data_IF_920132613332
#
_entry.id   IF_920132613332
#
_cell.length_a   1.000
_cell.length_b   1.000
_cell.length_c   1.000
_cell.angle_alpha   90.00
_cell.angle_beta   90.00
_cell.angle_gamma   90.00
#
_symmetry.space_group_name_H-M   'P 1'
#
loop_
_entity.id
_entity.type
_entity.pdbx_description
1 polymer ?
#
# COMPACT_ATOMS: atom_id res chain seq x y z
N UNK A 1 23.56 4.01 -0.75
CA UNK A 1 21.65 4.43 -1.48
C UNK A 1 21.25 2.99 -1.27
N UNK A 2 20.18 2.84 -0.15
CA UNK A 2 19.45 1.87 -0.34
C UNK A 2 18.03 1.51 -1.34
N UNK A 3 17.78 0.24 -1.99
CA UNK A 3 16.81 0.77 -2.51
C UNK A 3 15.75 -0.63 -1.57
N UNK A 4 14.61 -0.37 -2.03
CA UNK A 4 13.70 -1.35 -1.19
C UNK A 4 13.77 -2.80 -1.92
N UNK A 5 14.45 -3.01 -2.71
CA UNK A 5 14.81 -4.12 -3.22
C UNK A 5 15.97 -5.05 -2.32
N UNK A 6 16.83 -3.88 -1.70
CA UNK A 6 18.17 -4.60 -1.10
C UNK A 6 17.66 -5.77 0.25
N UNK A 7 16.32 -5.28 0.82
CA UNK A 7 15.56 -5.67 1.62
C UNK A 7 14.88 -7.19 1.78
N UNK A 8 15.18 -7.46 2.92
CA UNK A 8 15.21 -9.06 3.28
C UNK A 8 13.64 -9.35 2.83
N UNK A 9 12.41 -8.85 2.96
CA UNK A 9 10.86 -8.51 2.56
C UNK A 9 11.22 -9.39 1.17
N UNK A 10 11.85 -8.50 0.62
CA UNK A 10 12.01 -8.27 -0.83
C UNK A 10 12.69 -9.66 -1.69
N UNK A 11 13.56 -10.11 -0.87
CA UNK A 11 14.71 -11.30 -1.17
C UNK A 11 13.72 -12.65 -0.84
N UNK A 12 12.67 -12.31 0.76
CA UNK A 12 11.91 -13.61 0.37
C UNK A 12 11.14 -13.24 -0.15
N UNK A 13 10.18 -12.32 -0.65
CA UNK A 13 8.63 -12.61 -1.62
C UNK A 13 9.77 -13.06 -3.12
N UNK A 14 10.77 -12.94 -3.17
CA UNK A 14 11.27 -13.60 -4.41
C UNK A 14 11.22 -14.99 -4.63
N UNK A 15 12.05 -15.55 -3.58
CA UNK A 15 11.89 -16.88 -3.06
C UNK A 15 10.59 -17.72 -2.56
N UNK A 16 10.20 -16.90 -2.48
CA UNK A 16 8.09 -17.38 -2.15
C UNK A 16 7.30 -17.62 -3.64
N UNK A 17 8.11 -16.65 -4.73
CA UNK A 17 7.02 -16.53 -5.71
C UNK A 17 7.80 -16.26 -7.02
N UNK A 18 8.86 -17.72 -7.02
CA UNK A 18 10.32 -17.34 -8.17
C UNK A 18 9.59 -17.41 -9.90
N UNK A 19 7.96 -17.54 -9.76
CA UNK A 19 7.84 -17.13 -11.19
C UNK A 19 7.37 -15.76 -11.38
N UNK A 20 6.95 -15.13 -10.36
CA UNK A 20 6.84 -14.10 -10.55
C UNK A 20 8.16 -13.06 -10.64
N UNK A 21 9.03 -13.70 -10.33
CA UNK A 21 10.47 -12.76 -10.03
C UNK A 21 10.88 -12.32 -10.88
N UNK A 22 10.78 -13.98 -11.75
CA UNK A 22 11.84 -14.26 -13.06
C UNK A 22 11.61 -13.30 -14.13
N UNK A 23 10.05 -12.91 -13.98
CA UNK A 23 9.53 -12.13 -14.99
C UNK A 23 9.69 -10.54 -14.41
N UNK A 24 11.07 -9.95 -15.47
CA UNK A 24 11.62 -8.35 -15.05
C UNK A 24 10.31 -7.29 -15.09
N UNK A 25 9.70 -7.26 -16.07
CA UNK A 25 8.52 -6.73 -16.38
C UNK A 25 7.56 -6.54 -15.28
N UNK A 26 7.31 -7.51 -14.68
CA UNK A 26 6.12 -7.67 -13.28
C UNK A 26 6.28 -6.29 -11.83
N UNK A 27 5.38 -6.15 -11.73
CA UNK A 27 5.13 -4.75 -11.00
C UNK A 27 5.29 -5.01 -9.47
N UNK A 28 6.33 -4.07 -8.95
CA UNK A 28 5.92 -4.15 -6.98
C UNK A 28 5.70 -2.88 -6.94
N UNK A 29 4.51 -2.77 -6.09
CA UNK A 29 3.92 -1.94 -5.44
C UNK A 29 4.01 -1.25 -3.95
N UNK A 30 3.89 -0.27 -3.65
CA UNK A 30 3.65 0.11 -2.13
C UNK A 30 2.37 0.73 -2.32
N UNK A 31 1.55 0.67 -1.24
CA UNK A 31 0.57 1.17 -0.78
C UNK A 31 0.87 2.60 0.42
N UNK A 32 0.59 3.47 0.02
CA UNK A 32 0.53 4.65 1.23
C UNK A 32 -1.10 4.75 1.23
N UNK A 33 -1.69 4.86 2.99
CA UNK A 33 -2.59 5.45 3.34
C UNK A 33 -2.50 5.89 4.41
N UNK A 34 -2.74 7.63 5.06
CA UNK A 34 -2.94 8.31 6.00
C UNK A 34 -4.26 9.19 6.02
N UNK A 35 -4.48 9.86 6.86
CA UNK A 35 -5.23 11.09 7.05
C UNK A 35 -4.79 11.90 7.40
N UNK A 36 -4.60 13.15 6.71
CA UNK A 36 -4.38 14.94 6.51
C UNK A 36 -5.49 15.26 6.97
N UNK A 37 -5.14 16.40 7.43
CA UNK A 37 -6.22 17.61 7.62
C UNK A 37 -5.92 19.08 6.34
N UNK A 38 -6.23 19.40 5.17
CA UNK A 38 -6.09 19.75 4.37
C UNK A 38 -6.17 21.58 4.86
N UNK A 39 -6.63 21.77 5.57
CA UNK A 39 -7.12 23.31 6.41
C UNK A 39 -6.57 23.90 7.26
N UNK A 40 -5.70 22.92 8.13
CA UNK A 40 -4.29 23.12 8.91
C UNK A 40 -5.46 23.17 10.46
N UNK A 41 -4.83 23.10 11.33
CA UNK A 41 -5.33 23.20 12.64
C UNK A 41 -6.51 24.42 13.25
N UNK A 42 -6.40 25.50 12.43
CA UNK A 42 -7.47 26.46 12.57
C UNK A 42 -8.87 26.76 11.47
N UNK A 43 -8.95 25.65 10.75
CA UNK A 43 -10.04 25.19 10.01
C UNK A 43 -11.38 24.67 10.59
N UNK A 44 -12.57 24.20 9.95
CA UNK A 44 -12.84 23.20 10.31
C UNK A 44 -12.68 21.76 10.27
N UNK A 45 -13.04 21.20 11.21
CA UNK A 45 -12.30 19.39 11.36
C UNK A 45 -12.70 18.58 10.50
N UNK A 46 -12.20 18.74 9.46
CA UNK A 46 -12.14 17.67 7.93
C UNK A 46 -11.09 16.83 7.63
N UNK A 47 -11.13 15.60 7.42
CA UNK A 47 -10.06 15.26 7.57
C UNK A 47 -10.21 14.54 5.53
N UNK A 48 -8.91 14.21 5.01
CA UNK A 48 -9.04 13.19 3.79
C UNK A 48 -7.79 12.26 4.00
N UNK A 49 -8.06 10.93 2.89
CA UNK A 49 -7.37 9.79 3.30
C UNK A 49 -6.97 10.30 1.95
N UNK A 50 -5.49 10.34 1.27
CA UNK A 50 -5.05 9.87 -0.05
C UNK A 50 -4.53 8.39 0.23
N UNK A 51 -4.99 7.82 -1.19
CA UNK A 51 -4.32 6.36 -1.28
C UNK A 51 -3.87 6.55 -2.55
N UNK A 52 -2.52 6.35 -2.11
CA UNK A 52 -1.28 6.15 -3.35
C UNK A 52 -0.77 4.92 -3.32
N UNK A 53 -0.09 5.02 -4.74
CA UNK A 53 0.63 3.74 -5.57
C UNK A 53 1.86 4.15 -5.58
N UNK A 54 3.02 2.91 -5.26
CA UNK A 54 3.66 3.90 -5.71
C UNK A 54 4.71 2.29 -6.38
N UNK A 55 5.77 2.09 -7.86
CA UNK A 55 5.90 1.49 -8.04
C UNK A 55 7.45 1.74 -7.46
N UNK A 56 7.93 0.50 -6.90
CA UNK A 56 9.19 0.05 -6.36
C UNK A 56 10.44 -0.72 -7.70
N UNK A 57 10.09 -0.80 -8.69
CA UNK A 57 10.82 -1.40 -9.84
C UNK A 57 11.68 0.01 -9.90
N UNK A 58 11.27 1.45 -9.77
CA UNK A 58 12.06 2.45 -10.69
C UNK A 58 13.54 2.35 -9.48
N UNK A 59 14.34 3.14 -10.24
CA UNK A 59 15.79 3.16 -9.36
C UNK A 59 15.44 4.02 -8.41
N UNK A 60 16.67 4.05 -6.94
CA UNK A 60 16.22 4.40 -5.65
C UNK A 60 16.12 5.99 -5.82
N UNK A 61 16.74 6.95 -6.64
CA UNK A 61 16.58 8.54 -6.77
C UNK A 61 14.72 8.72 -7.26
N UNK A 62 14.36 8.13 -8.22
CA UNK A 62 12.91 8.01 -8.34
C UNK A 62 11.78 7.10 -7.94
N UNK A 63 12.20 5.93 -7.37
CA UNK A 63 10.74 4.78 -6.61
C UNK A 63 9.62 5.95 -5.93
N UNK A 64 11.02 6.75 -4.64
CA UNK A 64 10.40 7.66 -3.67
C UNK A 64 10.05 8.87 -4.48
N UNK A 65 10.09 9.52 -5.60
CA UNK A 65 9.56 10.74 -6.15
C UNK A 65 8.17 11.06 -6.48
N UNK A 66 7.43 12.32 -5.33
CA UNK A 66 6.11 12.89 -6.10
C UNK A 66 5.90 12.19 -7.63
N UNK A 67 6.78 12.77 -8.77
CA UNK A 67 6.20 12.32 -9.88
C UNK A 67 5.81 10.88 -10.15
N UNK A 68 6.22 9.98 -9.60
CA UNK A 68 5.60 8.59 -9.46
C UNK A 68 5.58 7.82 -8.73
N UNK A 69 4.42 9.00 -7.91
CA UNK A 69 3.68 8.72 -6.61
C UNK A 69 2.84 8.47 -7.49
N UNK A 70 1.18 8.01 -7.71
CA UNK A 70 -0.17 7.28 -8.10
C UNK A 70 -1.00 7.80 -7.21
N UNK A 71 -1.65 8.87 -7.45
CA UNK A 71 -2.73 8.86 -6.08
C UNK A 71 -4.31 8.28 -6.73
N UNK A 72 -4.52 7.35 -6.57
CA UNK A 72 -5.69 6.28 -7.13
C UNK A 72 -6.90 6.79 -6.32
N UNK A 73 -6.79 8.02 -5.42
CA UNK A 73 -8.34 8.00 -4.98
C UNK A 73 -7.88 8.79 -3.66
N UNK A 74 -8.98 9.72 -3.33
CA UNK A 74 -8.97 10.59 -2.01
C UNK A 74 -10.21 10.14 -1.51
N UNK A 75 -9.94 10.14 -0.16
CA UNK A 75 -11.61 9.72 0.44
C UNK A 75 -11.77 10.91 1.34
N UNK A 76 -12.74 11.70 0.97
CA UNK A 76 -12.85 12.42 2.47
C UNK A 76 -14.06 12.07 3.40
N UNK A 77 -13.12 13.02 4.64
CA UNK A 77 -13.87 12.17 5.32
C UNK A 77 -14.06 13.42 6.81
N UNK A 78 -15.55 14.11 5.80
CA UNK A 78 -16.09 15.55 6.59
C UNK A 78 -16.55 15.45 8.03
N UNK A 79 -16.64 13.80 8.63
CA UNK A 79 -17.60 14.23 9.58
C UNK A 79 -16.84 12.40 10.70
N UNK A 80 -15.85 12.20 10.83
CA UNK A 80 -14.85 10.84 10.46
C UNK A 80 -15.53 9.71 10.47
N UNK A 81 -16.13 9.92 9.41
CA UNK A 81 -16.63 8.55 8.38
C UNK A 81 -15.46 7.61 8.14
N UNK A 82 -14.64 7.21 9.15
CA UNK A 82 -14.08 6.24 9.16
C UNK A 82 -14.19 4.84 9.19
N UNK A 83 -15.13 4.42 9.02
CA UNK A 83 -15.60 3.10 9.31
C UNK A 83 -15.85 2.93 8.10
N UNK A 84 -16.18 3.58 7.04
CA UNK A 84 -16.39 3.40 5.56
C UNK A 84 -15.29 2.92 4.64
N UNK A 85 -14.26 3.37 5.16
CA UNK A 85 -12.42 3.07 4.19
C UNK A 85 -12.27 1.82 3.26
N UNK A 86 -13.32 0.53 3.99
CA UNK A 86 -13.16 -0.67 3.55
C UNK A 86 -13.93 -0.84 2.66
N UNK A 87 -14.76 -0.06 1.95
CA UNK A 87 -15.92 0.08 0.87
C UNK A 87 -15.35 1.22 0.03
N UNK A 88 -14.81 2.11 0.04
CA UNK A 88 -14.11 2.77 -0.82
C UNK A 88 -12.83 1.95 -1.35
N UNK A 89 -12.08 1.21 -0.63
CA UNK A 89 -10.96 0.29 -0.91
C UNK A 89 -11.29 -0.88 -1.87
N UNK A 90 -12.30 -1.17 -1.59
CA UNK A 90 -13.28 -2.63 -1.98
C UNK A 90 -12.71 -2.60 -3.65
N UNK A 91 -13.09 -0.87 -4.76
CA UNK A 91 -12.02 -1.72 -6.00
C UNK A 91 -10.80 -1.44 -6.11
N UNK A 92 -10.17 -1.13 -5.36
CA UNK A 92 -8.88 -0.96 -5.43
C UNK A 92 -8.74 -2.42 -5.30
N UNK A 93 -8.99 -2.92 -4.29
CA UNK A 93 -8.56 -4.27 -3.12
C UNK A 93 -8.62 -5.51 -4.69
N UNK A 94 -9.97 -4.92 -5.27
CA UNK A 94 -10.24 -6.23 -6.88
C UNK A 94 -9.14 -5.97 -8.23
N UNK A 95 -8.86 -5.01 -8.08
CA UNK A 95 -7.84 -4.52 -9.10
C UNK A 95 -6.56 -4.98 -8.59
N UNK A 96 -6.10 -5.02 -7.42
CA UNK A 96 -4.81 -5.47 -6.92
C UNK A 96 -4.83 -6.69 -7.42
N UNK A 97 -6.02 -7.83 -6.37
CA UNK A 97 -6.15 -9.01 -6.66
C UNK A 97 -6.55 -9.98 -8.18
N UNK A 98 -6.91 -8.30 -9.37
CA UNK A 98 -6.46 -9.48 -10.40
C UNK A 98 -5.71 -8.81 -10.76
N UNK A 99 -4.62 -7.85 -10.90
CA UNK A 99 -3.03 -7.84 -11.11
C UNK A 99 -2.26 -9.03 -10.33
N UNK A 100 -2.55 -9.55 -9.91
CA UNK A 100 -2.18 -10.28 -8.92
C UNK A 100 -2.19 -12.10 -9.30
N UNK A 101 -3.10 -12.02 -9.30
CA UNK A 101 -3.89 -13.36 -9.77
C UNK A 101 -3.65 -13.93 -11.42
N UNK A 102 -4.33 -13.22 -11.83
CA UNK A 102 -4.66 -12.99 -13.41
C UNK A 102 -3.37 -12.04 -14.06
N UNK A 103 -3.18 -10.67 -13.98
CA UNK A 103 -2.38 -10.20 -14.40
C UNK A 103 -3.47 -9.25 -16.22
N UNK A 104 -2.58 -8.07 -16.16
CA UNK A 104 -2.95 -7.42 -17.27
C UNK A 104 -2.27 -7.90 -18.82
N UNK A 105 -3.00 -7.65 -19.98
CA UNK A 105 -2.16 -7.63 -20.93
C UNK A 105 -1.48 -6.28 -21.49
N UNK A 106 -0.13 -6.38 -21.78
CA UNK A 106 0.17 -5.32 -21.86
C UNK A 106 1.23 -5.18 -23.64
N UNK A 107 1.55 -4.23 -23.96
CA UNK A 107 2.34 -3.98 -25.09
C UNK A 107 3.39 -3.49 -24.87
N UNK A 108 4.90 -3.97 -24.84
CA UNK A 108 6.46 -3.81 -25.26
C UNK A 108 6.37 -3.38 -26.61
N UNK A 109 6.11 -2.01 -26.75
CA UNK A 109 6.28 -1.39 -27.82
C UNK A 109 8.12 -1.38 -28.73
N UNK A 110 8.93 -1.60 -27.49
CA UNK A 110 10.28 -1.83 -27.97
C UNK A 110 10.75 -3.15 -28.60
N UNK A 111 9.66 -4.06 -28.02
CA UNK A 111 10.11 -5.39 -28.32
C UNK A 111 9.01 -6.04 -29.33
N UNK A 112 7.47 -5.00 -29.73
CA UNK A 112 7.06 -5.41 -30.28
C UNK A 112 6.15 -6.68 -30.34
N UNK A 113 5.82 -6.42 -29.11
CA UNK A 113 5.20 -8.39 -28.81
C UNK A 113 4.48 -7.79 -27.39
N UNK A 114 2.87 -8.54 -27.56
CA UNK A 114 2.13 -8.52 -26.30
C UNK A 114 2.93 -9.07 -25.44
N UNK A 115 2.69 -8.83 -23.59
CA UNK A 115 2.98 -9.90 -22.39
C UNK A 115 1.81 -9.46 -21.40
N UNK A 116 1.98 -10.83 -21.02
CA UNK A 116 1.13 -11.10 -19.19
C UNK A 116 1.90 -9.83 -17.96
N UNK A 117 1.43 -8.65 -18.05
CA UNK A 117 1.93 -8.01 -16.57
C UNK A 117 1.38 -8.59 -15.65
N UNK A 118 2.21 -8.56 -14.59
CA UNK A 118 1.41 -8.99 -13.00
C UNK A 118 2.01 -7.45 -11.84
N UNK A 119 1.15 -7.48 -11.01
CA UNK A 119 1.97 -6.28 -9.69
C UNK A 119 1.62 -7.44 -8.23
N UNK A 120 2.41 -7.08 -7.98
CA UNK A 120 2.73 -7.79 -6.36
C UNK A 120 2.06 -6.11 -5.32
N UNK A 121 1.29 -6.13 -4.62
CA UNK A 121 1.52 -5.53 -3.50
C UNK A 121 2.43 -5.52 -2.43
N UNK A 122 3.74 -5.02 -1.90
CA UNK A 122 4.52 -5.06 -1.01
C UNK A 122 4.47 -5.18 0.36
N UNK A 123 3.62 -3.47 0.29
CA UNK A 123 3.70 -3.70 1.56
C UNK A 123 2.69 -2.28 2.15
N UNK A 124 2.23 -1.99 2.97
CA UNK A 124 1.53 -0.56 3.13
C UNK A 124 2.23 0.24 3.71
N UNK A 125 2.08 1.26 4.01
CA UNK A 125 2.96 2.48 4.31
C UNK A 125 1.78 3.57 5.52
N UNK A 126 1.59 3.08 6.76
CA UNK A 126 0.08 3.49 7.40
C UNK A 126 1.17 4.11 8.81
N UNK A 127 0.92 5.35 9.16
CA UNK A 127 0.90 5.29 10.79
C UNK A 127 0.02 3.84 11.71
N UNK A 128 0.35 4.02 12.89
CA UNK A 128 -0.48 3.35 13.48
C UNK A 128 -2.38 3.12 13.81
N UNK A 129 -2.57 5.03 13.77
CA UNK A 129 -4.01 4.89 13.66
C UNK A 129 -4.29 4.47 12.20
N UNK A 130 -3.93 4.86 11.09
CA UNK A 130 -4.18 4.23 9.98
C UNK A 130 -4.25 2.75 9.84
N UNK A 131 -3.10 2.46 9.90
CA UNK A 131 -3.00 0.57 9.73
C UNK A 131 -4.36 0.10 10.86
N UNK A 132 -4.70 0.54 11.81
CA UNK A 132 -5.58 -0.14 12.65
C UNK A 132 -7.24 -0.15 11.52
N UNK A 133 -7.33 1.21 10.84
CA UNK A 133 -8.24 1.17 10.48
C UNK A 133 -8.26 0.50 8.50
N UNK A 134 -7.47 0.49 7.92
CA UNK A 134 -7.18 -0.26 6.87
C UNK A 134 -7.14 -1.36 6.80
N UNK A 135 -6.60 -2.51 7.97
CA UNK A 135 -6.22 -3.94 7.92
C UNK A 135 -7.79 -4.04 9.27
N UNK A 136 -8.08 -3.61 9.56
CA UNK A 136 -9.91 -3.82 11.14
C UNK A 136 -8.66 -4.27 12.32
N UNK A 137 -7.42 -3.85 12.27
CA UNK A 137 -6.70 -4.40 14.08
C UNK A 137 -6.85 -3.37 14.54
N UNK A 138 -7.23 -3.86 16.00
CA UNK A 138 -7.10 -2.41 17.11
C UNK A 138 -5.55 -2.25 17.38
N UNK A 139 -5.65 -1.07 17.15
CA UNK A 139 -4.37 -0.54 17.39
C UNK A 139 -4.04 0.50 18.79
N UNK A 140 -5.09 -0.18 19.63
CA UNK A 140 -4.69 0.18 21.34
C UNK A 140 -4.87 -0.83 22.17
N UNK A 141 -4.89 -0.01 23.20
CA UNK A 141 -5.49 -1.03 24.75
C UNK A 141 -4.24 -2.77 24.48
N UNK A 142 -4.38 -3.84 25.02
CA UNK A 142 -3.43 -5.34 25.38
C UNK A 142 -3.53 -5.73 23.94
N UNK A 143 -4.53 -5.73 22.94
CA UNK A 143 -3.86 -6.19 21.31
C UNK A 143 -3.21 -5.19 20.10
N UNK A 144 -2.82 -3.70 20.64
CA UNK A 144 -2.27 -2.89 19.81
C UNK A 144 -1.31 -3.22 19.05
N UNK A 145 -0.57 -3.89 19.60
CA UNK A 145 0.68 -4.46 18.51
C UNK A 145 0.74 -6.01 17.63
N UNK A 146 -0.11 -5.63 16.24
CA UNK A 146 -0.23 -6.59 15.28
C UNK A 146 0.80 -7.75 15.77
N UNK A 147 2.02 -7.92 15.85
CA UNK A 147 3.09 -8.76 15.78
C UNK A 147 3.08 -9.27 16.73
N UNK A 148 2.90 -8.64 17.92
CA UNK A 148 3.15 -9.31 19.24
C UNK A 148 1.42 -9.65 19.74
N UNK A 149 0.49 -9.36 19.41
CA UNK A 149 -1.21 -9.63 19.64
C UNK A 149 -1.07 -9.57 21.38
N UNK A 150 -1.53 -11.05 21.47
CA UNK A 150 -2.04 -10.92 23.31
C UNK A 150 -0.35 -11.37 24.10
N UNK A 151 0.61 -11.42 23.33
CA UNK A 151 1.91 -11.37 24.04
C UNK A 151 2.37 -10.32 24.27
N UNK A 152 1.60 -9.30 25.23
CA UNK A 152 2.15 -8.18 25.78
C UNK A 152 2.37 -7.75 26.95
N UNK A 153 3.59 -7.12 27.40
CA UNK A 153 2.90 -6.43 28.57
C UNK A 153 2.35 -5.35 29.26
N UNK A 154 1.05 -5.10 28.30
CA UNK A 154 0.11 -4.15 28.78
C UNK A 154 -0.64 -4.04 29.78
N UNK A 155 -1.37 -3.27 30.00
CA UNK A 155 -1.91 -3.72 31.35
C UNK A 155 -3.08 -2.30 31.03
N UNK A 156 -4.03 -2.51 31.45
CA UNK A 156 -5.36 -1.48 31.75
C UNK A 156 -5.20 -0.41 32.96
N UNK A 157 -4.85 0.70 32.84
CA UNK A 157 -4.97 1.71 33.41
C UNK A 157 -6.22 1.96 34.47
#
# INVERSE_FOLDING_TARGET
MCHPSDAEAWKHFDRMYPDFAEKPRNVRLGLCIDGFTPHGQYGHTYSCWPVIITPYNLPPSMCMSSKYMLLMMVIPDPSNAKHLIDVYLESLIEQLLQLWHVGVRTYDHARDRAFMIRAALMWTVNDLPAYGMASGWSTTGVMGCPVCMDDTRAFHL
#
